data_IF_198971889830
#
_entry.id   IF_198971889830
#
_cell.length_a   1.000
_cell.length_b   1.000
_cell.length_c   1.000
_cell.angle_alpha   90.00
_cell.angle_beta   90.00
_cell.angle_gamma   90.00
#
_symmetry.space_group_name_H-M   'P 1'
#
loop_
_entity.id
_entity.type
_entity.pdbx_description
1 polymer ?
#
# COMPACT_ATOMS: atom_id res chain seq x y z
N UNK A 1 31.61 -20.94 -70.88
CA UNK A 1 30.66 -20.53 -69.79
C UNK A 1 31.02 -20.20 -68.80
N UNK A 2 30.76 -19.51 -68.12
CA UNK A 2 31.08 -19.02 -66.76
C UNK A 2 29.84 -19.18 -65.77
N UNK A 3 29.80 -20.29 -64.71
CA UNK A 3 28.62 -20.40 -63.72
C UNK A 3 29.25 -19.57 -62.13
N UNK A 4 28.61 -18.51 -62.25
CA UNK A 4 28.38 -17.26 -60.72
C UNK A 4 27.48 -18.28 -59.93
N UNK A 5 27.98 -18.57 -58.88
CA UNK A 5 27.34 -19.32 -57.65
C UNK A 5 26.97 -18.17 -56.37
N UNK A 6 25.61 -18.22 -56.36
CA UNK A 6 24.95 -17.29 -55.90
C UNK A 6 25.14 -17.65 -54.14
N UNK A 7 25.31 -17.16 -52.73
CA UNK A 7 25.49 -17.59 -51.64
C UNK A 7 24.64 -16.95 -51.08
N UNK A 8 23.85 -16.93 -50.78
CA UNK A 8 22.71 -16.33 -49.72
C UNK A 8 22.77 -16.69 -48.37
N UNK A 9 23.44 -15.00 -48.32
CA UNK A 9 23.59 -15.57 -46.21
C UNK A 9 22.32 -14.99 -45.96
N UNK A 10 21.87 -15.72 -45.39
CA UNK A 10 20.44 -15.43 -44.52
C UNK A 10 21.63 -14.78 -43.23
N UNK A 11 20.80 -13.92 -42.78
CA UNK A 11 21.15 -12.82 -41.56
C UNK A 11 19.75 -12.88 -40.85
N UNK A 12 20.03 -13.87 -40.09
CA UNK A 12 18.92 -13.94 -38.74
C UNK A 12 19.11 -12.69 -37.89
N UNK A 13 18.09 -11.61 -38.07
CA UNK A 13 18.12 -10.57 -37.30
C UNK A 13 17.58 -10.82 -36.02
N UNK A 14 18.20 -11.24 -34.83
CA UNK A 14 18.45 -11.17 -33.58
C UNK A 14 17.17 -10.08 -33.37
N UNK A 15 15.69 -10.30 -33.25
CA UNK A 15 14.61 -9.43 -32.26
C UNK A 15 15.61 -9.16 -30.80
N UNK A 16 16.01 -8.40 -30.54
CA UNK A 16 16.06 -7.83 -29.03
C UNK A 16 14.73 -7.33 -28.86
N UNK A 17 14.24 -8.40 -27.63
CA UNK A 17 13.22 -7.80 -26.71
C UNK A 17 13.55 -7.00 -26.12
N UNK A 18 13.43 -5.57 -26.13
CA UNK A 18 13.71 -4.60 -24.65
C UNK A 18 12.67 -4.79 -24.19
N UNK A 19 13.15 -5.23 -22.99
CA UNK A 19 12.06 -5.38 -22.06
C UNK A 19 11.76 -3.80 -21.59
N UNK A 20 10.08 -3.28 -21.58
CA UNK A 20 10.09 -1.87 -21.09
C UNK A 20 10.04 -1.73 -20.34
N UNK A 21 10.96 -0.83 -19.86
CA UNK A 21 11.15 -0.06 -18.37
C UNK A 21 10.13 -0.28 -17.33
N UNK A 22 10.34 -0.96 -16.50
CA UNK A 22 8.81 -0.92 -15.83
C UNK A 22 8.94 0.40 -15.26
N UNK A 23 7.10 0.95 -15.75
CA UNK A 23 6.20 1.70 -15.03
C UNK A 23 6.59 1.89 -13.13
N UNK A 24 7.16 3.15 -12.80
CA UNK A 24 7.32 3.29 -10.98
C UNK A 24 6.94 4.71 -11.41
N UNK A 25 6.39 4.74 -9.55
CA UNK A 25 5.63 5.51 -9.49
C UNK A 25 6.71 6.74 -9.14
N UNK A 26 7.43 7.84 -9.95
CA UNK A 26 8.36 8.73 -9.02
C UNK A 26 8.43 9.92 -8.84
N UNK A 27 8.39 9.14 -7.68
CA UNK A 27 7.59 10.09 -6.23
C UNK A 27 8.66 10.45 -5.00
N UNK A 28 10.06 9.84 -5.66
CA UNK A 28 11.19 9.69 -4.38
C UNK A 28 11.09 8.81 -3.98
N UNK A 29 10.40 8.47 -3.33
CA UNK A 29 10.61 7.09 -2.24
C UNK A 29 10.15 5.50 -2.54
N UNK A 30 10.47 4.86 -1.47
CA UNK A 30 10.32 3.44 -1.97
C UNK A 30 11.35 3.03 -2.93
N UNK A 31 12.27 3.26 -3.19
CA UNK A 31 13.39 2.87 -4.16
C UNK A 31 13.84 1.51 -3.78
N UNK A 32 13.85 1.07 -2.45
CA UNK A 32 13.83 0.02 -1.95
C UNK A 32 12.38 -0.30 -1.42
N UNK A 33 12.29 -2.27 -1.27
CA UNK A 33 10.69 -1.98 -0.62
C UNK A 33 11.12 -1.18 0.75
N UNK A 34 9.42 -0.54 1.08
CA UNK A 34 9.51 -0.04 2.50
C UNK A 34 9.58 -1.68 3.64
N UNK A 35 10.57 -1.28 4.67
CA UNK A 35 10.55 -2.08 6.16
C UNK A 35 9.67 -1.46 7.24
N UNK A 36 9.45 -2.23 8.02
CA UNK A 36 8.46 -1.80 8.93
C UNK A 36 7.40 -2.54 9.84
N UNK A 37 6.21 -1.95 10.43
CA UNK A 37 5.38 -2.85 11.16
C UNK A 37 3.94 -2.22 11.13
N UNK A 38 3.02 -3.05 11.31
CA UNK A 38 1.65 -2.62 10.71
C UNK A 38 0.83 -3.01 12.00
N UNK A 39 0.33 -2.54 12.35
CA UNK A 39 -0.59 -2.89 13.75
C UNK A 39 -1.60 -3.95 13.36
N UNK A 40 -2.24 -4.18 12.26
CA UNK A 40 -3.76 -4.94 12.00
C UNK A 40 -3.62 -6.35 12.46
N UNK A 41 -2.17 -7.24 11.90
CA UNK A 41 -2.12 -8.53 12.34
C UNK A 41 -1.97 -9.16 13.67
N UNK A 42 -1.68 -8.68 14.91
CA UNK A 42 -2.02 -8.64 16.04
C UNK A 42 -2.72 -8.03 16.72
N UNK A 43 -3.17 -6.85 16.85
CA UNK A 43 -4.04 -6.24 17.22
C UNK A 43 -5.30 -5.72 17.02
N UNK A 44 -5.87 -6.05 15.22
CA UNK A 44 -7.04 -5.41 14.77
C UNK A 44 -7.32 -3.60 15.12
N UNK A 45 -8.54 -3.46 15.58
CA UNK A 45 -9.09 -2.68 16.29
C UNK A 45 -8.76 -2.30 17.07
N UNK A 46 -7.97 -3.29 18.09
CA UNK A 46 -7.51 -2.83 19.50
C UNK A 46 -6.26 -2.06 19.59
N UNK A 47 -6.35 -0.70 19.21
CA UNK A 47 -5.22 0.17 19.05
C UNK A 47 -5.56 1.45 19.53
N UNK A 48 -4.53 2.02 20.02
CA UNK A 48 -4.60 3.27 20.84
C UNK A 48 -2.99 4.24 20.89
N UNK A 49 -3.08 5.40 21.10
CA UNK A 49 -1.93 5.95 20.89
C UNK A 49 -0.40 5.38 22.04
N UNK A 50 -0.79 5.03 22.77
CA UNK A 50 0.18 4.83 23.80
C UNK A 50 0.57 2.87 22.86
N UNK A 51 -0.15 2.25 22.59
CA UNK A 51 0.34 0.90 21.86
C UNK A 51 1.14 1.13 20.63
N UNK A 52 0.70 2.53 19.91
CA UNK A 52 1.74 2.67 18.86
C UNK A 52 2.99 3.07 19.48
N UNK A 53 2.92 4.29 20.38
CA UNK A 53 4.32 4.72 20.61
C UNK A 53 5.10 3.47 21.55
N UNK A 54 4.63 2.61 22.26
CA UNK A 54 5.01 1.20 22.80
C UNK A 54 6.09 0.73 21.58
N UNK A 55 5.21 0.05 20.32
CA UNK A 55 5.97 -0.59 19.16
C UNK A 55 6.55 0.04 18.68
N UNK A 56 6.60 1.43 18.43
CA UNK A 56 8.12 2.38 18.53
C UNK A 56 8.71 2.45 19.23
N UNK A 57 8.89 2.38 20.32
CA UNK A 57 9.71 2.40 21.42
C UNK A 57 10.75 0.70 21.32
N UNK A 58 10.03 -0.27 20.80
CA UNK A 58 10.36 -1.63 20.84
C UNK A 58 11.17 -1.74 19.30
N UNK A 59 10.75 -1.04 18.49
CA UNK A 59 11.18 -1.26 17.16
C UNK A 59 12.45 -0.33 16.96
N UNK A 60 13.02 0.42 17.99
CA UNK A 60 13.73 1.25 18.38
C UNK A 60 15.20 0.70 19.24
N UNK A 61 14.11 -0.28 20.45
CA UNK A 61 15.09 -0.94 21.41
C UNK A 61 15.75 -1.81 21.37
N UNK A 62 15.32 -2.81 20.16
CA UNK A 62 15.17 -4.30 19.81
C UNK A 62 16.67 -4.14 18.38
N UNK A 63 16.93 -2.32 17.84
CA UNK A 63 17.58 -2.53 16.60
C UNK A 63 17.18 -2.46 15.52
N UNK A 64 15.95 -3.10 15.58
CA UNK A 64 15.28 -2.98 14.22
C UNK A 64 15.00 -2.43 13.42
N UNK A 65 14.65 -0.40 13.72
CA UNK A 65 15.07 0.63 12.98
C UNK A 65 16.07 0.77 12.52
N UNK A 66 17.52 0.13 13.24
CA UNK A 66 18.55 0.38 12.69
C UNK A 66 18.81 -0.13 11.88
N UNK A 67 18.04 -1.56 11.10
CA UNK A 67 18.58 -2.63 10.63
C UNK A 67 17.10 -2.24 9.26
N UNK A 68 16.98 -0.99 9.34
CA UNK A 68 16.14 -0.42 7.90
C UNK A 68 14.52 -0.34 8.33
N UNK A 69 14.09 -1.34 9.46
CA UNK A 69 12.40 -1.17 10.09
C UNK A 69 12.04 0.10 10.45
N UNK A 70 11.57 0.74 9.33
CA UNK A 70 11.31 2.40 9.56
C UNK A 70 10.26 2.90 9.63
N UNK A 71 8.97 2.00 9.21
CA UNK A 71 7.58 2.28 8.78
C UNK A 71 6.80 2.29 10.36
N UNK A 72 6.06 2.79 11.17
CA UNK A 72 5.14 2.51 12.34
C UNK A 72 3.54 2.68 11.10
N UNK A 73 3.26 1.65 10.40
CA UNK A 73 2.06 1.44 9.77
C UNK A 73 0.67 1.39 11.03
N UNK A 74 0.03 2.49 10.94
CA UNK A 74 -1.12 2.83 11.87
C UNK A 74 -2.20 2.13 11.08
N UNK A 75 -3.11 0.83 11.01
CA UNK A 75 -3.78 0.25 10.48
C UNK A 75 -5.25 1.24 10.46
N UNK A 76 -6.70 0.65 10.43
CA UNK A 76 -7.82 0.73 10.31
C UNK A 76 -8.37 0.87 11.76
N UNK A 77 -9.24 1.47 12.34
CA UNK A 77 -10.08 1.94 13.28
C UNK A 77 -9.34 2.86 14.01
N UNK A 78 -8.57 3.74 13.35
CA UNK A 78 -7.78 4.86 14.08
C UNK A 78 -8.42 6.01 14.08
N UNK A 79 -9.59 6.57 13.19
CA UNK A 79 -9.95 7.77 13.23
C UNK A 79 -11.45 8.21 13.72
N UNK A 80 -12.08 9.19 13.83
CA UNK A 80 -12.76 9.12 14.51
C UNK A 80 -14.23 8.67 13.52
N UNK A 81 -15.64 8.24 13.93
CA UNK A 81 -16.70 7.68 13.32
C UNK A 81 -16.82 8.28 12.36
N UNK A 82 -16.52 10.34 12.64
CA UNK A 82 -17.34 11.29 12.12
C UNK A 82 -16.24 12.18 11.61
N UNK A 83 -16.14 12.49 10.49
CA UNK A 83 -15.36 14.20 10.40
C UNK A 83 -15.64 15.31 11.16
N UNK A 84 -14.66 16.31 11.20
CA UNK A 84 -15.23 17.47 11.69
C UNK A 84 -16.08 18.22 11.21
N UNK A 85 -16.70 19.29 10.87
CA UNK A 85 -17.58 20.14 10.92
C UNK A 85 -17.36 21.01 9.28
N UNK A 86 -15.85 21.02 9.36
CA UNK A 86 -15.19 21.29 7.82
C UNK A 86 -15.03 20.09 7.23
N UNK A 87 -15.44 18.53 7.22
CA UNK A 87 -14.60 17.44 6.65
C UNK A 87 -13.99 16.79 6.86
N UNK A 88 -13.21 17.40 7.79
CA UNK A 88 -11.81 16.57 7.60
C UNK A 88 -11.49 15.54 8.48
N UNK A 89 -10.41 14.45 8.34
CA UNK A 89 -10.47 13.42 8.74
C UNK A 89 -9.68 13.59 10.19
N UNK A 90 -10.21 12.89 11.45
CA UNK A 90 -9.73 13.30 12.80
C UNK A 90 -9.37 11.67 13.26
N UNK A 91 -8.30 11.74 14.22
CA UNK A 91 -7.72 10.31 15.06
C UNK A 91 -8.83 10.30 16.44
N UNK A 92 -9.47 9.36 16.65
CA UNK A 92 -10.49 8.92 17.48
C UNK A 92 -9.67 9.41 18.96
N UNK A 93 -10.81 10.74 19.44
CA UNK A 93 -9.87 11.44 20.62
C UNK A 93 -9.78 10.70 21.63
N UNK A 94 -10.70 9.64 21.91
CA UNK A 94 -10.50 8.46 22.91
C UNK A 94 -8.92 7.39 22.64
N UNK A 95 -9.00 7.07 21.63
CA UNK A 95 -7.93 6.22 21.28
C UNK A 95 -6.56 7.02 21.13
N UNK A 96 -6.15 8.16 20.45
CA UNK A 96 -5.50 9.11 20.19
C UNK A 96 -5.46 10.28 20.43
N UNK A 97 -5.63 10.66 22.07
CA UNK A 97 -5.92 11.79 22.69
C UNK A 97 -4.79 13.37 22.07
N UNK A 98 -4.00 12.64 21.66
CA UNK A 98 -2.61 14.04 21.20
C UNK A 98 -3.60 14.46 19.72
N UNK A 99 -4.05 13.32 19.50
CA UNK A 99 -3.88 13.55 17.75
C UNK A 99 -2.92 13.10 16.90
N UNK A 100 -3.11 12.68 15.85
CA UNK A 100 -2.39 12.25 14.67
C UNK A 100 -0.76 12.93 14.39
N UNK A 101 -0.74 14.09 14.63
CA UNK A 101 0.01 14.90 14.34
C UNK A 101 1.08 14.67 15.35
N UNK A 102 0.70 14.72 16.43
CA UNK A 102 1.59 14.18 17.98
C UNK A 102 2.25 13.14 17.56
N UNK A 103 1.77 12.00 16.88
CA UNK A 103 2.15 11.09 16.88
C UNK A 103 3.44 10.83 16.27
N UNK A 104 2.77 11.61 15.17
CA UNK A 104 3.67 11.53 13.94
C UNK A 104 5.29 12.20 13.84
N UNK A 105 4.53 13.41 14.74
CA UNK A 105 6.01 14.05 15.47
C UNK A 105 6.56 13.22 16.26
N UNK A 106 6.47 12.49 17.47
CA UNK A 106 6.64 11.52 18.02
C UNK A 106 7.53 10.25 17.31
N UNK A 107 7.17 9.33 16.79
CA UNK A 107 7.55 8.60 15.70
C UNK A 107 8.83 9.07 14.55
N UNK A 108 8.96 10.76 14.21
CA UNK A 108 10.46 11.32 14.08
C UNK A 108 11.35 11.51 14.58
N UNK A 109 10.71 11.68 15.94
CA UNK A 109 11.35 11.77 16.80
C UNK A 109 12.44 10.52 17.08
N UNK A 110 12.05 9.44 17.02
CA UNK A 110 13.00 8.17 17.42
C UNK A 110 13.55 8.03 15.47
N UNK A 111 13.07 8.77 14.88
CA UNK A 111 13.79 8.08 12.98
C UNK A 111 13.40 6.89 12.50
N UNK A 112 12.15 6.96 13.01
CA UNK A 112 11.00 6.45 12.35
C UNK A 112 10.07 6.72 11.44
N UNK A 113 8.92 6.61 10.78
CA UNK A 113 8.18 7.00 9.38
C UNK A 113 6.79 7.04 9.99
N UNK A 114 5.83 7.71 9.80
CA UNK A 114 4.52 7.44 10.32
C UNK A 114 3.89 7.06 8.86
N UNK A 115 3.24 6.31 8.74
CA UNK A 115 2.70 5.27 8.04
C UNK A 115 0.67 5.04 8.62
N UNK A 116 -0.27 5.27 7.61
CA UNK A 116 -1.63 5.40 7.67
C UNK A 116 -2.23 4.39 7.19
N UNK A 117 -3.60 4.09 7.11
CA UNK A 117 -4.32 3.56 6.53
C UNK A 117 -5.61 4.35 6.29
N UNK A 118 -6.06 4.08 5.01
CA UNK A 118 -7.67 4.72 4.31
C UNK A 118 -7.99 4.06 3.10
N UNK A 119 -9.15 4.63 2.65
CA UNK A 119 -10.00 3.44 1.76
C UNK A 119 -10.20 4.45 0.55
N UNK A 120 -10.99 4.49 -0.90
CA UNK A 120 -11.15 5.35 -1.55
C UNK A 120 -12.56 5.18 -2.01
N UNK A 121 -13.29 4.54 -1.01
CA UNK A 121 -14.63 4.25 -0.94
C UNK A 121 -15.05 5.03 0.73
N UNK A 122 -16.75 5.02 0.64
CA UNK A 122 -17.42 5.65 2.15
C UNK A 122 -16.86 4.85 3.46
N UNK A 123 -16.99 3.60 3.02
CA UNK A 123 -16.04 2.43 4.00
C UNK A 123 -15.51 2.20 4.58
N UNK A 124 -14.20 1.91 5.04
CA UNK A 124 -13.32 1.63 5.41
C UNK A 124 -13.74 -0.22 5.52
N UNK A 125 -12.82 -1.04 5.10
CA UNK A 125 -12.79 -2.91 5.79
C UNK A 125 -13.81 -3.14 6.94
N UNK A 126 -13.18 -2.39 8.03
CA UNK A 126 -13.76 -2.61 9.83
C UNK A 126 -15.10 -2.17 9.68
N UNK A 127 -15.44 -0.95 8.96
CA UNK A 127 -16.75 -0.23 8.84
C UNK A 127 -17.83 -1.05 8.02
N UNK A 128 -17.43 -2.01 6.67
CA UNK A 128 -17.88 -2.77 6.36
C UNK A 128 -18.26 -3.77 6.16
N UNK A 129 -17.60 -4.56 7.63
CA UNK A 129 -17.52 -5.26 8.39
C UNK A 129 -18.52 -5.15 9.89
N UNK A 130 -18.61 -3.96 10.15
CA UNK A 130 -19.51 -3.51 11.03
C UNK A 130 -18.20 -4.12 12.61
N UNK A 131 -17.13 -3.84 12.57
CA UNK A 131 -16.19 -3.88 13.58
C UNK A 131 -15.51 -2.56 14.22
N UNK A 132 -15.55 -1.42 13.12
CA UNK A 132 -15.74 -0.24 13.80
C UNK A 132 -17.15 1.07 13.20
N UNK A 133 -17.55 1.57 13.81
CA UNK A 133 -18.66 2.74 13.44
C UNK A 133 -18.46 3.51 12.26
N UNK A 134 -18.94 3.80 11.87
CA UNK A 134 -19.06 5.34 10.94
C UNK A 134 -18.97 5.00 9.20
N UNK A 135 -18.75 6.18 8.44
CA UNK A 135 -18.46 5.80 7.07
C UNK A 135 -17.61 6.89 6.75
N UNK A 136 -16.10 6.41 7.02
CA UNK A 136 -15.08 7.32 7.52
C UNK A 136 -13.83 7.30 6.14
N UNK A 137 -14.53 6.93 4.61
CA UNK A 137 -13.57 6.62 3.90
C UNK A 137 -13.54 7.92 3.45
N UNK A 138 -12.21 8.03 1.72
CA UNK A 138 -12.25 9.04 1.41
C UNK A 138 -12.86 9.19 0.35
N UNK A 139 -13.96 8.98 -0.06
CA UNK A 139 -14.55 9.24 -1.10
C UNK A 139 -15.14 10.69 -1.45
N UNK A 140 -14.35 11.15 -2.42
CA UNK A 140 -15.16 12.43 -2.59
C UNK A 140 -13.86 13.61 -1.98
N UNK A 141 -12.86 13.11 -0.89
CA UNK A 141 -12.06 13.83 0.04
C UNK A 141 -10.55 13.61 0.12
N UNK A 142 -10.59 13.14 -1.11
CA UNK A 142 -9.09 12.32 -1.55
C UNK A 142 -8.02 13.91 -1.80
N UNK A 143 -8.76 14.68 -2.03
CA UNK A 143 -7.41 16.24 -1.97
C UNK A 143 -7.68 16.46 -0.70
N UNK A 144 -8.32 16.64 0.26
CA UNK A 144 -8.90 16.98 1.58
C UNK A 144 -7.74 16.41 2.38
N UNK A 145 -7.91 14.58 2.53
CA UNK A 145 -7.46 13.85 3.10
C UNK A 145 -6.31 13.86 2.86
N UNK A 146 -5.51 13.85 1.84
CA UNK A 146 -4.08 13.97 1.69
C UNK A 146 -3.39 15.35 1.97
N UNK A 147 -4.00 16.74 2.36
CA UNK A 147 -3.54 17.34 2.68
C UNK A 147 -3.45 17.10 4.42
N UNK A 148 -4.64 16.62 4.78
CA UNK A 148 -4.28 16.54 6.48
C UNK A 148 -3.79 15.25 6.48
N UNK A 149 -2.85 14.62 5.72
CA UNK A 149 -1.78 13.41 6.27
C UNK A 149 -0.94 14.31 6.22
N UNK A 150 -0.66 14.92 4.87
CA UNK A 150 1.05 15.68 4.77
C UNK A 150 1.13 16.40 6.05
N UNK A 151 -0.24 17.14 6.45
CA UNK A 151 -0.06 18.27 7.70
C UNK A 151 0.41 17.40 8.93
N UNK A 152 0.07 16.21 9.12
CA UNK A 152 0.23 15.22 10.40
C UNK A 152 1.43 14.89 10.12
N UNK A 153 2.01 14.79 8.49
CA UNK A 153 3.57 14.43 9.10
C UNK A 153 3.69 12.89 8.19
N UNK A 154 2.65 12.43 7.63
CA UNK A 154 2.45 10.84 7.31
C UNK A 154 3.40 10.66 6.21
N UNK A 155 3.97 9.62 6.21
CA UNK A 155 5.55 9.33 5.25
C UNK A 155 4.67 7.88 4.56
N UNK A 156 3.63 7.28 4.92
CA UNK A 156 3.42 6.01 4.38
C UNK A 156 1.93 6.26 4.15
N UNK A 157 0.94 5.92 2.79
CA UNK A 157 -0.78 5.64 3.17
C UNK A 157 -0.70 4.39 2.60
N UNK A 158 -0.93 3.31 3.19
CA UNK A 158 -1.69 1.96 3.03
C UNK A 158 -3.22 2.28 2.84
N UNK A 159 -3.27 1.47 1.46
CA UNK A 159 -5.14 2.08 0.67
C UNK A 159 -5.65 1.21 0.05
N UNK A 160 -6.51 0.34 0.62
CA UNK A 160 -7.61 -0.58 0.45
C UNK A 160 -8.86 -0.52 -0.43
N UNK A 161 -9.03 -1.41 -1.14
CA UNK A 161 -10.15 -1.31 -1.99
C UNK A 161 -11.40 -1.88 -1.45
N UNK A 162 -12.26 -1.28 -0.31
CA UNK A 162 -13.00 -1.92 0.49
C UNK A 162 -14.40 -2.09 -0.10
N UNK A 163 -14.71 -2.60 -1.27
CA UNK A 163 -15.88 -2.87 -1.77
C UNK A 163 -15.95 -3.64 -2.60
N UNK A 164 -17.21 -4.66 -2.76
CA UNK A 164 -17.70 -5.51 -3.78
C UNK A 164 -17.69 -5.39 -5.34
N UNK A 165 -17.89 -3.79 -5.10
CA UNK A 165 -18.04 -3.49 -7.20
C UNK A 165 -16.87 -2.80 -7.34
N UNK A 166 -16.63 -2.24 -8.82
CA UNK A 166 -15.90 -1.69 -9.68
C UNK A 166 -15.55 -3.05 -10.31
N UNK A 167 -14.82 -1.89 -11.91
CA UNK A 167 -14.40 -2.44 -12.45
C UNK A 167 -12.61 -2.05 -12.33
N UNK A 168 -11.71 -3.06 -12.58
CA UNK A 168 -10.37 -2.62 -12.75
C UNK A 168 -10.20 -1.19 -12.99
N UNK A 169 -10.72 -1.26 -14.00
CA UNK A 169 -10.69 0.41 -14.75
C UNK A 169 -11.22 1.58 -13.96
N UNK A 170 -11.91 1.75 -12.78
CA UNK A 170 -12.91 2.15 -11.87
C UNK A 170 -11.48 2.14 -10.69
N UNK A 171 -10.90 0.92 -10.44
CA UNK A 171 -10.26 0.93 -9.35
C UNK A 171 -8.88 2.02 -9.55
N UNK A 172 -7.88 1.49 -10.80
CA UNK A 172 -7.08 2.55 -11.72
C UNK A 172 -7.21 3.99 -11.59
N UNK A 173 -8.40 4.40 -12.36
CA UNK A 173 -8.87 5.86 -11.74
C UNK A 173 -8.75 6.20 -10.53
N UNK A 174 -9.29 5.22 -9.29
CA UNK A 174 -9.91 6.19 -7.91
C UNK A 174 -8.54 6.09 -7.45
N UNK A 175 -7.63 5.03 -7.50
CA UNK A 175 -6.46 5.05 -7.03
C UNK A 175 -5.43 6.12 -7.94
N UNK A 176 -5.43 6.65 -8.81
CA UNK A 176 -4.75 7.70 -9.47
C UNK A 176 -5.58 9.07 -8.60
N UNK A 177 -6.36 9.61 -8.41
CA UNK A 177 -7.26 10.33 -8.32
C UNK A 177 -6.40 10.83 -6.43
N UNK A 178 -5.90 9.76 -5.49
CA UNK A 178 -5.56 9.26 -4.25
C UNK A 178 -3.81 9.80 -4.20
N UNK A 179 -3.04 9.38 -5.45
CA UNK A 179 -1.50 9.01 -6.13
C UNK A 179 -1.79 10.67 -6.05
N UNK A 180 -2.20 11.11 -7.24
CA UNK A 180 -2.60 13.05 -7.14
C UNK A 180 -2.57 13.90 -6.49
N UNK A 181 -3.60 13.56 -5.57
CA UNK A 181 -3.71 14.13 -4.70
C UNK A 181 -2.69 14.33 -3.39
N UNK A 182 -1.89 13.29 -3.39
CA UNK A 182 -0.87 13.00 -2.43
C UNK A 182 0.31 13.96 -3.03
N UNK A 183 0.93 13.75 -4.28
CA UNK A 183 1.76 14.63 -4.76
C UNK A 183 1.15 15.66 -4.93
N UNK A 184 0.76 16.48 -5.41
CA UNK A 184 -0.12 17.76 -4.89
C UNK A 184 -0.03 18.71 -3.59
N UNK A 185 0.52 17.68 -2.46
CA UNK A 185 0.68 18.05 -1.53
C UNK A 185 2.09 18.68 -1.10
N UNK A 186 2.95 17.57 -2.21
CA UNK A 186 4.31 18.39 -1.74
C UNK A 186 5.40 17.40 -0.99
N UNK A 187 4.59 16.70 -0.53
CA UNK A 187 5.36 15.53 0.90
C UNK A 187 5.34 14.95 0.09
N UNK A 188 6.60 14.05 -0.12
CA UNK A 188 7.21 12.41 -0.41
C UNK A 188 6.34 11.52 0.59
N UNK A 189 5.27 10.66 -0.28
CA UNK A 189 4.76 9.37 0.74
C UNK A 189 4.41 8.12 -0.01
N UNK A 190 4.85 7.59 1.11
CA UNK A 190 4.93 5.86 0.02
C UNK A 190 3.37 5.48 -0.29
N UNK A 191 3.45 5.46 -1.30
CA UNK A 191 1.43 5.21 -1.80
C UNK A 191 1.83 3.55 -1.81
N UNK A 192 1.10 2.98 -1.03
CA UNK A 192 0.94 1.38 -1.08
C UNK A 192 -0.54 0.77 -1.13
N UNK A 193 -0.97 0.51 -2.47
CA UNK A 193 -2.53 0.20 -2.67
C UNK A 193 -2.67 -1.63 -2.27
N UNK A 194 -3.90 -1.44 -1.88
CA UNK A 194 -4.43 -3.57 -1.75
C UNK A 194 -5.91 -3.25 -2.72
N UNK A 195 -5.84 -3.88 -3.75
CA UNK A 195 -7.10 -3.67 -4.97
C UNK A 195 -8.35 -4.94 -5.05
N UNK A 196 -7.80 -5.65 -3.53
CA UNK A 196 -8.38 -7.17 -3.48
C UNK A 196 -9.16 -6.97 -2.60
N UNK A 197 -9.26 -6.07 -1.44
CA UNK A 197 -9.81 -6.15 -0.67
C UNK A 197 -11.64 -6.64 -0.26
N UNK A 198 -12.58 -7.38 -0.02
CA UNK A 198 -13.50 -7.57 -0.50
C UNK A 198 -14.17 -7.51 -2.00
N UNK A 199 -13.10 -7.80 -2.62
CA UNK A 199 -13.17 -7.40 -4.13
C UNK A 199 -13.06 -9.14 -5.30
N UNK A 200 -13.03 -8.78 -6.34
CA UNK A 200 -12.13 -9.99 -7.37
C UNK A 200 -10.56 -9.81 -7.18
N UNK A 201 -9.63 -10.14 -7.30
CA UNK A 201 -8.19 -9.90 -7.19
C UNK A 201 -7.80 -9.93 -8.51
N UNK A 202 -7.90 -8.20 -8.64
CA UNK A 202 -7.15 -7.74 -10.02
C UNK A 202 -5.53 -6.98 -9.22
N UNK A 203 -4.99 -7.33 -8.08
CA UNK A 203 -3.75 -7.11 -7.46
C UNK A 203 -2.65 -7.51 -9.06
N UNK A 204 -3.08 -8.99 -8.98
CA UNK A 204 -1.69 -9.61 -10.12
C UNK A 204 -2.26 -9.56 -11.50
N UNK A 205 -3.51 -8.84 -11.65
CA UNK A 205 -4.11 -8.66 -13.85
C UNK A 205 -3.24 -7.76 -14.00
N UNK A 206 -2.10 -6.94 -13.78
CA UNK A 206 -1.56 -5.44 -13.96
C UNK A 206 -0.30 -5.63 -13.21
N UNK A 207 0.70 -4.65 -14.08
CA UNK A 207 1.53 -3.86 -13.18
C UNK A 207 0.73 -2.33 -12.80
N UNK A 208 0.79 -1.69 -11.43
CA UNK A 208 0.53 -0.51 -11.04
C UNK A 208 1.05 0.26 -10.43
N UNK A 209 2.29 -0.36 -11.18
CA UNK A 209 3.49 0.81 -11.10
C UNK A 209 3.38 2.55 -11.46
N UNK A 210 2.50 2.90 -12.61
CA UNK A 210 1.79 3.71 -13.01
C UNK A 210 1.32 4.44 -11.95
N UNK A 211 0.76 3.63 -11.04
CA UNK A 211 -0.20 4.50 -9.89
C UNK A 211 0.42 4.03 -8.51
N UNK A 212 0.84 3.70 -8.18
CA UNK A 212 1.53 2.84 -6.86
C UNK A 212 2.98 3.21 -6.77
N UNK A 213 3.37 3.01 -5.59
CA UNK A 213 4.77 2.49 -5.26
C UNK A 213 4.97 1.10 -4.72
N UNK A 214 3.73 0.87 -4.25
CA UNK A 214 3.87 -0.98 -4.11
C UNK A 214 2.19 -1.13 -3.94
N UNK A 215 1.70 -2.68 -4.28
CA UNK A 215 0.36 -3.14 -4.19
C UNK A 215 -0.16 -4.62 -4.07
N UNK A 216 -0.64 -4.71 -3.75
CA UNK A 216 -0.95 -5.96 -3.19
C UNK A 216 -0.95 -6.95 -4.02
N UNK A 217 -1.18 -8.77 -4.30
CA UNK A 217 -1.50 -9.40 -5.26
C UNK A 217 -2.09 -10.35 -4.49
N UNK A 218 -2.26 -10.59 -3.51
CA UNK A 218 -3.44 -11.85 -3.07
C UNK A 218 -4.33 -11.03 -2.10
N UNK A 219 -4.93 -11.73 -1.75
CA UNK A 219 -5.64 -12.08 0.02
C UNK A 219 -4.63 -11.89 0.68
N UNK A 220 -5.75 -11.40 2.30
CA UNK A 220 -4.85 -11.60 3.17
C UNK A 220 -3.93 -12.64 3.60
N UNK A 221 -2.63 -12.79 4.41
CA UNK A 221 -1.76 -14.07 4.78
C UNK A 221 -2.63 -14.43 5.96
N UNK A 222 -2.39 -15.47 6.68
CA UNK A 222 -2.67 -16.05 8.00
C UNK A 222 -1.62 -16.53 8.00
N UNK A 223 -1.16 -16.78 9.78
CA UNK A 223 -0.17 -17.36 10.03
C UNK A 223 -0.04 -19.37 9.72
N UNK A 224 0.03 -19.43 8.57
CA UNK A 224 -0.04 -21.25 8.66
C UNK A 224 1.15 -21.10 6.88
N UNK A 225 1.88 -22.43 6.57
CA UNK A 225 2.74 -22.41 5.59
C UNK A 225 1.59 -22.32 4.60
N UNK A 226 0.87 -23.23 4.58
CA UNK A 226 -0.09 -23.33 3.36
C UNK A 226 -1.58 -23.95 3.80
N UNK A 227 -2.43 -23.06 2.98
CA UNK A 227 -4.08 -23.17 3.63
C UNK A 227 -4.86 -24.14 2.52
N UNK A 228 -4.14 -24.84 1.12
CA UNK A 228 -4.76 -24.99 0.12
C UNK A 228 -5.76 -23.77 -0.97
N UNK A 229 -5.51 -22.36 -0.37
CA UNK A 229 -6.04 -21.58 -1.35
C UNK A 229 -5.57 -21.18 -2.47
N UNK A 230 -5.83 -20.77 -3.42
CA UNK A 230 -5.37 -20.35 -5.23
C UNK A 230 -5.90 -19.15 -4.75
N UNK A 231 -5.45 -17.95 -4.06
CA UNK A 231 -6.01 -16.82 -4.15
C UNK A 231 -7.01 -16.49 -4.06
N UNK A 232 -6.99 -17.18 -2.63
CA UNK A 232 -8.70 -17.24 -1.73
C UNK A 232 -8.38 -16.76 -0.33
N UNK A 233 -9.21 -16.26 0.84
CA UNK A 233 -8.95 -16.00 2.04
C UNK A 233 -9.41 -17.56 3.41
N UNK A 234 -8.45 -17.77 4.20
CA UNK A 234 -6.98 -16.93 3.78
C UNK A 234 -5.85 -17.74 3.54
N UNK A 235 -4.69 -16.70 3.34
CA UNK A 235 -3.88 -17.24 2.22
C UNK A 235 -2.39 -18.14 2.83
N UNK A 236 -2.09 -18.84 3.23
CA UNK A 236 -0.71 -19.44 3.60
C UNK A 236 0.61 -18.53 2.80
N UNK A 237 1.68 -19.02 3.70
CA UNK A 237 2.73 -18.39 2.98
C UNK A 237 3.06 -18.70 1.35
N UNK A 238 3.57 -20.12 1.84
CA UNK A 238 3.78 -20.74 0.06
C UNK A 238 2.81 -20.49 -1.38
N UNK A 239 1.07 -20.69 -0.76
CA UNK A 239 0.40 -19.94 -1.63
C UNK A 239 0.47 -18.78 -1.88
N UNK A 240 1.48 -17.85 -1.29
CA UNK A 240 1.53 -16.50 -1.66
C UNK A 240 2.49 -16.06 -2.78
N UNK A 241 3.46 -16.97 -2.17
CA UNK A 241 4.61 -17.76 -3.36
C UNK A 241 4.53 -18.00 -4.66
N UNK A 242 3.66 -18.43 -4.95
CA UNK A 242 2.95 -19.42 -5.89
C UNK A 242 1.93 -18.44 -6.94
N UNK A 243 1.32 -17.90 -6.19
CA UNK A 243 0.97 -16.52 -6.95
C UNK A 243 1.82 -15.14 -7.72
N UNK A 244 3.34 -15.11 -6.38
CA UNK A 244 3.86 -13.54 -6.96
C UNK A 244 4.79 -14.26 -7.59
N UNK A 245 5.15 -15.44 -7.47
CA UNK A 245 6.47 -16.08 -8.27
C UNK A 245 6.53 -15.37 -9.69
N UNK A 246 4.87 -15.64 -10.65
CA UNK A 246 5.24 -15.74 -11.85
C UNK A 246 5.10 -13.43 -12.33
N UNK A 247 4.61 -13.15 -11.14
CA UNK A 247 4.75 -11.33 -11.81
C UNK A 247 5.78 -10.78 -11.30
N UNK A 248 7.13 -11.67 -11.44
CA UNK A 248 8.37 -10.33 -10.75
C UNK A 248 9.15 -9.33 -11.89
N UNK A 249 8.39 -9.66 -13.05
CA UNK A 249 8.55 -8.77 -14.00
C UNK A 249 7.88 -7.51 -14.19
N UNK A 250 7.17 -7.33 -13.10
CA UNK A 250 6.41 -5.83 -12.24
C UNK A 250 6.95 -5.15 -11.53
N UNK A 251 7.97 -6.19 -10.51
CA UNK A 251 8.85 -5.26 -9.68
C UNK A 251 10.15 -4.69 -10.03
N UNK A 252 10.61 -3.87 -9.18
CA UNK A 252 11.58 -2.45 -9.46
C UNK A 252 11.72 -1.35 -8.65
N UNK A 253 12.28 -0.96 -8.66
CA UNK A 253 13.20 0.38 -7.56
C UNK A 253 12.04 1.57 -8.13
N UNK A 254 11.07 1.81 -6.39
CA UNK A 254 9.80 2.48 -6.73
C UNK A 254 8.20 1.67 -6.84
N UNK A 255 8.59 0.26 -7.55
CA UNK A 255 7.24 0.05 -7.55
C UNK A 255 7.59 -1.71 -7.37
N UNK A 256 7.27 -1.84 -6.40
CA UNK A 256 7.25 -3.89 -5.80
C UNK A 256 5.65 -4.21 -5.59
N UNK A 257 5.63 -5.48 -5.64
CA UNK A 257 4.58 -6.40 -5.54
C UNK A 257 4.92 -6.76 -4.30
N UNK A 258 3.60 -6.88 -2.85
CA UNK A 258 3.92 -6.88 -1.50
C UNK A 258 2.93 -7.83 -1.42
N UNK A 259 3.78 -9.64 -1.19
CA UNK A 259 3.22 -10.13 -0.27
C UNK A 259 2.82 -9.85 0.55
N UNK A 260 1.73 -9.93 1.35
CA UNK A 260 0.82 -9.57 2.80
C UNK A 260 1.41 -10.88 3.52
#
# INVERSE_FOLDING_TARGET
MAAVAAVSLLTCAAVALRSGTAQALNNGVARTPPMGWNSWNTFGCDINEALIRQQADALVSSGMRDLGYQYVVVDDCWFNPNRDSAGNLQGDPSRFPSGMKALGDYLHARGLKFGIYQVPVDRTCAQYFGAYPGATGSQGHEAQDARQFAAWGVDYLKYDWCSPSGTIDEQVATFARMRDALAATGRPIVYSINPNSIHAKTGPLRNWGDVANMWRTTEDITNAWNTGQTNGYPMGVQNIVDVNAPLSGYAGPASSTTPT
#
